data_IF_456321141972
#
_entry.id   IF_456321141972
#
_cell.length_a   1.000
_cell.length_b   1.000
_cell.length_c   1.000
_cell.angle_alpha   90.00
_cell.angle_beta   90.00
_cell.angle_gamma   90.00
#
_symmetry.space_group_name_H-M   'P 1'
#
loop_
_entity.id
_entity.type
_entity.pdbx_description
1 polymer ?
#
# COMPACT_ATOMS: atom_id res chain seq x y z
N UNK A 1 -16.64 7.47 67.19
CA UNK A 1 -17.60 6.65 66.89
C UNK A 1 -17.23 6.53 65.32
N UNK A 2 -16.51 5.77 65.04
CA UNK A 2 -16.14 5.53 63.64
C UNK A 2 -17.20 4.17 62.90
N UNK A 3 -18.28 4.90 61.62
CA UNK A 3 -18.62 3.88 60.98
C UNK A 3 -17.73 3.40 59.47
N UNK A 4 -17.38 2.30 58.92
CA UNK A 4 -17.10 2.15 58.09
C UNK A 4 -17.77 1.83 56.93
N UNK A 5 -17.55 2.51 55.51
CA UNK A 5 -18.37 2.48 54.55
C UNK A 5 -18.10 1.21 53.98
N UNK A 6 -18.99 0.29 53.45
CA UNK A 6 -18.26 -0.56 52.88
C UNK A 6 -18.06 -0.48 51.31
N UNK A 7 -16.90 -1.09 50.71
CA UNK A 7 -17.18 -0.92 49.26
C UNK A 7 -17.95 -1.89 48.92
N UNK A 8 -19.12 -1.99 48.38
CA UNK A 8 -19.49 -2.89 47.35
C UNK A 8 -18.65 -3.42 45.93
N UNK A 9 -17.95 -4.41 46.21
CA UNK A 9 -17.40 -5.01 45.09
C UNK A 9 -18.25 -5.36 43.98
N UNK A 10 -18.89 -4.95 43.04
CA UNK A 10 -19.84 -5.16 41.85
C UNK A 10 -18.58 -5.37 40.99
N UNK A 11 -18.40 -6.81 40.77
CA UNK A 11 -17.98 -7.58 39.83
C UNK A 11 -18.93 -7.55 38.75
N UNK A 12 -18.24 -6.72 37.66
CA UNK A 12 -18.58 -6.47 36.89
C UNK A 12 -17.95 -7.86 35.48
N UNK A 13 -18.32 -8.65 35.71
CA UNK A 13 -18.22 -9.46 34.53
C UNK A 13 -17.92 -8.95 33.14
N UNK A 14 -16.60 -8.76 33.02
CA UNK A 14 -16.51 -8.50 31.12
C UNK A 14 -16.85 -9.89 30.72
N UNK A 15 -17.68 -9.64 29.27
CA UNK A 15 -18.07 -11.03 28.41
C UNK A 15 -16.25 -11.26 27.46
N UNK A 16 -16.06 -12.74 27.50
CA UNK A 16 -15.14 -13.31 26.93
C UNK A 16 -15.03 -12.49 25.36
N UNK A 17 -14.21 -11.53 24.99
CA UNK A 17 -14.20 -11.22 23.80
C UNK A 17 -13.67 -12.35 22.82
N UNK A 18 -14.38 -12.98 22.04
CA UNK A 18 -14.50 -13.85 21.21
C UNK A 18 -13.64 -13.65 19.96
N UNK A 19 -12.36 -13.99 20.31
CA UNK A 19 -11.11 -13.84 19.48
C UNK A 19 -11.33 -14.83 18.51
N UNK A 20 -12.82 -14.79 17.69
CA UNK A 20 -12.80 -15.32 16.37
C UNK A 20 -13.07 -14.36 15.66
N UNK A 21 -12.35 -13.18 15.81
CA UNK A 21 -11.58 -12.22 14.49
C UNK A 21 -11.10 -13.61 13.72
N UNK A 22 -12.10 -13.68 12.30
CA UNK A 22 -11.86 -14.72 11.44
C UNK A 22 -10.04 -14.20 10.87
N UNK A 23 -9.52 -14.95 10.93
CA UNK A 23 -8.27 -15.01 10.11
C UNK A 23 -8.68 -15.24 8.83
N UNK A 24 -9.04 -13.99 8.48
CA UNK A 24 -8.93 -14.15 6.92
C UNK A 24 -7.69 -14.67 6.68
N UNK A 25 -7.84 -15.78 5.84
CA UNK A 25 -6.46 -16.01 5.82
C UNK A 25 -6.00 -14.79 4.47
N UNK A 26 -4.72 -14.39 5.16
CA UNK A 26 -3.97 -13.25 4.02
C UNK A 26 -3.53 -14.38 2.72
N UNK A 27 -4.30 -14.49 2.34
CA UNK A 27 -4.64 -15.39 0.98
C UNK A 27 -4.58 -14.64 -0.25
N UNK A 28 -3.30 -14.46 -0.91
CA UNK A 28 -2.99 -14.61 -2.10
C UNK A 28 -3.57 -13.25 -2.62
N UNK A 29 -3.28 -12.21 -2.45
CA UNK A 29 -3.03 -10.93 -2.95
C UNK A 29 -1.93 -11.74 -3.72
N UNK A 30 -1.92 -11.95 -5.11
CA UNK A 30 -0.97 -12.88 -5.90
C UNK A 30 0.18 -11.56 -6.33
N UNK A 31 1.25 -11.63 -5.32
CA UNK A 31 1.92 -10.70 -5.94
C UNK A 31 2.61 -10.51 -6.97
N UNK A 32 2.11 -11.31 -8.43
CA UNK A 32 2.05 -11.26 -9.70
C UNK A 32 1.05 -10.24 -10.59
N UNK A 33 -0.35 -10.13 -9.44
CA UNK A 33 -1.41 -9.29 -9.63
C UNK A 33 -1.15 -8.25 -9.37
N UNK A 34 -0.14 -7.91 -8.11
CA UNK A 34 0.34 -6.81 -7.70
C UNK A 34 1.20 -6.18 -8.61
N UNK A 35 2.23 -6.71 -8.83
CA UNK A 35 3.15 -6.17 -9.67
C UNK A 35 2.83 -5.79 -11.13
N UNK A 36 1.98 -6.65 -11.84
CA UNK A 36 0.90 -6.31 -12.91
C UNK A 36 0.12 -4.98 -12.87
N UNK A 37 -0.22 -4.61 -11.40
CA UNK A 37 -1.17 -3.64 -11.37
C UNK A 37 -0.28 -2.11 -11.24
N UNK A 38 0.95 -2.41 -10.26
CA UNK A 38 1.92 -1.27 -10.46
C UNK A 38 3.03 -0.98 -11.69
N UNK A 39 2.98 -2.09 -12.50
CA UNK A 39 3.83 -1.75 -13.85
C UNK A 39 2.38 -0.89 -14.47
N UNK A 40 1.16 -1.19 -14.75
CA UNK A 40 -0.05 -0.24 -15.62
C UNK A 40 -0.08 0.71 -14.93
N UNK A 41 0.36 1.22 -13.63
CA UNK A 41 0.15 2.77 -13.01
C UNK A 41 0.97 3.10 -13.25
N UNK A 42 2.22 2.85 -13.34
CA UNK A 42 3.88 3.59 -13.82
C UNK A 42 3.45 3.97 -15.04
N UNK A 43 3.20 2.78 -16.00
CA UNK A 43 3.05 3.36 -17.38
C UNK A 43 1.75 4.40 -17.68
N UNK A 44 1.01 4.28 -17.12
CA UNK A 44 -0.27 5.31 -16.94
C UNK A 44 0.43 6.70 -16.70
N UNK A 45 1.38 6.46 -15.28
CA UNK A 45 1.75 7.75 -14.86
C UNK A 45 3.17 8.59 -15.86
N UNK A 46 3.47 7.25 -16.31
CA UNK A 46 4.60 7.82 -17.56
C UNK A 46 3.89 8.12 -19.19
N UNK A 47 3.04 7.81 -19.62
CA UNK A 47 2.41 8.40 -20.40
C UNK A 47 1.31 10.00 -19.94
N UNK A 48 1.12 9.79 -18.99
CA UNK A 48 0.82 11.28 -18.61
C UNK A 48 1.64 12.41 -18.16
N UNK A 49 2.53 12.04 -17.63
CA UNK A 49 3.80 12.66 -17.93
C UNK A 49 4.53 13.44 -19.26
N UNK A 50 4.23 12.60 -20.20
CA UNK A 50 4.60 12.88 -21.49
C UNK A 50 3.91 13.67 -22.82
N UNK A 51 2.54 13.53 -22.31
CA UNK A 51 1.42 13.90 -23.13
C UNK A 51 1.88 15.55 -22.18
N UNK A 52 1.79 15.93 -21.27
CA UNK A 52 1.59 17.22 -20.42
C UNK A 52 3.08 17.65 -20.44
N UNK A 53 4.06 17.28 -21.10
CA UNK A 53 5.44 17.59 -21.37
C UNK A 53 5.52 18.15 -22.31
N UNK A 54 4.78 17.35 -23.49
CA UNK A 54 4.64 17.46 -25.10
C UNK A 54 3.94 18.86 -25.29
N UNK A 55 2.55 18.92 -24.39
CA UNK A 55 1.80 19.94 -24.71
C UNK A 55 2.01 21.31 -23.94
N UNK A 56 2.99 21.29 -22.91
CA UNK A 56 3.88 22.79 -22.45
C UNK A 56 4.69 22.53 -23.46
N UNK A 57 5.51 21.83 -24.03
CA UNK A 57 6.31 22.16 -25.18
C UNK A 57 6.26 22.60 -26.22
N UNK A 58 5.41 22.16 -26.58
CA UNK A 58 4.16 22.81 -27.93
C UNK A 58 2.96 24.31 -27.61
N UNK A 59 3.66 24.76 -25.90
CA UNK A 59 2.77 26.16 -25.60
C UNK A 59 1.78 26.00 -25.11
N UNK A 60 1.24 25.08 -25.16
CA UNK A 60 -0.56 25.13 -23.64
C UNK A 60 -0.09 25.64 -22.79
N UNK A 61 -1.10 26.79 -22.52
CA UNK A 61 -0.48 27.94 -22.05
C UNK A 61 -1.68 27.30 -20.30
N UNK A 62 -2.65 26.28 -21.09
CA UNK A 62 -3.46 25.12 -19.67
C UNK A 62 -2.61 24.40 -19.21
N UNK A 63 -1.01 24.04 -19.70
CA UNK A 63 -0.09 23.33 -19.03
C UNK A 63 1.00 23.97 -18.07
N UNK A 64 0.66 24.07 -16.99
CA UNK A 64 1.98 24.41 -15.93
C UNK A 64 3.59 24.28 -15.71
N UNK A 65 4.25 24.36 -16.39
CA UNK A 65 5.29 23.84 -16.11
C UNK A 65 5.72 22.73 -14.40
N UNK A 66 5.01 23.49 -13.12
CA UNK A 66 4.93 22.46 -12.28
C UNK A 66 4.09 21.17 -11.47
N UNK A 67 2.92 21.02 -13.08
CA UNK A 67 2.06 20.07 -13.71
C UNK A 67 3.26 18.87 -14.25
N UNK A 68 3.65 19.25 -15.17
CA UNK A 68 5.17 18.49 -16.02
C UNK A 68 5.69 17.80 -14.58
N UNK A 69 6.30 18.90 -13.83
CA UNK A 69 7.26 18.47 -12.67
C UNK A 69 6.62 17.92 -11.88
N UNK A 70 5.32 17.60 -11.63
CA UNK A 70 4.66 16.79 -10.55
C UNK A 70 4.20 15.50 -11.10
N UNK A 71 3.64 15.63 -12.66
CA UNK A 71 3.59 14.40 -13.01
C UNK A 71 4.53 13.61 -13.45
N UNK A 72 5.69 14.21 -13.75
CA UNK A 72 7.36 13.47 -13.98
C UNK A 72 7.87 12.87 -12.77
N UNK A 73 7.58 13.25 -11.36
CA UNK A 73 7.78 13.13 -9.91
C UNK A 73 6.97 11.90 -9.43
N UNK A 74 5.76 11.69 -10.02
CA UNK A 74 4.76 10.47 -10.15
C UNK A 74 5.10 9.73 -10.41
N UNK A 75 5.23 9.32 -11.66
CA UNK A 75 6.04 8.60 -13.11
C UNK A 75 6.79 7.91 -12.16
N UNK A 76 8.22 8.63 -11.98
CA UNK A 76 9.43 8.15 -11.10
C UNK A 76 9.23 7.33 -10.06
N UNK A 77 8.38 7.67 -8.86
CA UNK A 77 7.83 7.02 -8.18
C UNK A 77 6.86 5.72 -8.30
N UNK A 78 6.27 5.64 -9.13
CA UNK A 78 5.31 4.37 -9.38
C UNK A 78 6.23 3.58 -10.16
N UNK A 79 7.25 3.93 -11.23
CA UNK A 79 8.77 2.79 -11.52
C UNK A 79 9.27 2.59 -10.05
N UNK A 80 9.57 3.36 -9.77
CA UNK A 80 10.24 2.95 -8.55
C UNK A 80 9.53 1.68 -7.49
N UNK A 81 8.40 1.86 -7.18
CA UNK A 81 7.61 1.02 -6.30
C UNK A 81 7.17 -0.24 -7.34
N UNK A 82 6.87 -0.11 -8.66
CA UNK A 82 6.85 -1.20 -9.26
C UNK A 82 8.34 -2.28 -9.48
N UNK A 83 9.72 -1.33 -9.64
CA UNK A 83 10.56 -2.18 -9.06
C UNK A 83 10.89 -3.07 -7.65
N UNK A 84 10.72 -2.09 -6.42
CA UNK A 84 10.53 -3.01 -5.18
C UNK A 84 9.36 -3.75 -5.10
N UNK A 85 8.31 -3.78 -6.03
CA UNK A 85 7.59 -5.20 -6.13
C UNK A 85 8.29 -6.21 -6.65
N UNK A 86 8.62 -6.40 -7.81
CA UNK A 86 9.63 -6.66 -8.58
C UNK A 86 10.41 -7.63 -7.98
N UNK A 87 11.41 -6.98 -7.17
CA UNK A 87 12.41 -7.84 -6.61
C UNK A 87 11.76 -8.26 -5.51
N UNK A 88 10.97 -7.83 -4.45
CA UNK A 88 10.03 -8.74 -3.79
C UNK A 88 9.54 -9.99 -3.74
N UNK A 89 9.43 -9.94 -5.38
CA UNK A 89 8.56 -11.25 -5.91
C UNK A 89 9.65 -12.46 -6.47
N UNK A 90 11.18 -11.80 -6.80
CA UNK A 90 12.13 -12.51 -7.03
C UNK A 90 12.48 -13.03 -5.71
N UNK A 91 12.47 -12.76 -4.41
CA UNK A 91 12.74 -12.65 -3.40
C UNK A 91 11.98 -13.95 -3.17
N UNK A 92 10.16 -13.80 -2.98
CA UNK A 92 9.91 -15.02 -2.59
C UNK A 92 9.88 -16.47 -2.81
N UNK A 93 9.96 -16.08 -4.48
CA UNK A 93 10.55 -17.35 -5.12
C UNK A 93 11.52 -18.01 -4.45
N UNK A 94 12.66 -16.86 -4.60
CA UNK A 94 13.68 -17.78 -4.25
C UNK A 94 14.18 -18.14 -2.41
N UNK A 95 12.87 -17.76 -2.00
CA UNK A 95 12.83 -18.04 -0.39
C UNK A 95 12.21 -19.40 -0.09
N UNK A 96 10.96 -19.79 -1.61
CA UNK A 96 10.30 -20.54 -1.36
C UNK A 96 11.69 -22.06 -1.72
N UNK A 97 12.51 -21.68 -2.61
CA UNK A 97 13.78 -23.14 -2.89
C UNK A 97 14.70 -22.61 -1.92
N UNK A 98 15.00 -21.86 -0.85
CA UNK A 98 15.78 -21.53 -0.07
C UNK A 98 14.65 -22.39 1.87
N UNK A 99 14.52 -22.65 1.45
CA UNK A 99 13.43 -23.69 2.36
C UNK A 99 12.97 -24.77 1.76
N UNK A 100 14.29 -25.86 1.78
CA UNK A 100 13.87 -27.43 2.07
C UNK A 100 13.45 -27.88 3.49
N UNK A 101 12.66 -28.68 2.91
CA UNK A 101 11.41 -29.33 3.95
C UNK A 101 12.70 -30.13 5.12
#
# INVERSE_FOLDING_TARGET
MATPVHLASSAGSLPPVDRTAGSARAGDVDLADAFADALERASEQERTADDLATRFADGDRSVGLHEVMVATSKANVAVRFAITLKNRAIEAYRELMRTPV
#
